data_IF_449515249999
#
_entry.id   IF_449515249999
#
_cell.length_a   1.000
_cell.length_b   1.000
_cell.length_c   1.000
_cell.angle_alpha   90.00
_cell.angle_beta   90.00
_cell.angle_gamma   90.00
#
_symmetry.space_group_name_H-M   'P 1'
#
loop_
_entity.id
_entity.type
_entity.pdbx_description
1 polymer ?
#
# COMPACT_ATOMS: atom_id res chain seq x y z
N UNK A 1 4.52 -23.96 -11.82
CA UNK A 1 5.34 -23.42 -13.32
C UNK A 1 6.75 -24.40 -12.70
N UNK A 2 7.93 -24.82 -13.71
CA UNK A 2 8.77 -25.08 -13.36
C UNK A 2 9.74 -24.40 -13.24
N UNK A 3 10.73 -25.28 -11.73
CA UNK A 3 11.56 -24.46 -11.36
C UNK A 3 12.17 -23.40 -12.35
N UNK A 4 12.63 -23.80 -13.90
CA UNK A 4 13.34 -23.42 -14.99
C UNK A 4 12.54 -21.87 -15.38
N UNK A 5 11.08 -21.73 -15.39
CA UNK A 5 10.63 -20.77 -15.57
C UNK A 5 11.76 -19.60 -14.60
N UNK A 6 11.60 -20.04 -13.51
CA UNK A 6 12.29 -18.74 -12.84
C UNK A 6 13.37 -17.85 -12.72
N UNK A 7 14.40 -19.04 -13.39
CA UNK A 7 15.76 -18.44 -13.42
C UNK A 7 15.49 -17.47 -14.38
N UNK A 8 14.99 -18.12 -15.67
CA UNK A 8 15.16 -16.44 -16.69
C UNK A 8 14.27 -15.22 -16.40
N UNK A 9 12.94 -15.98 -15.33
CA UNK A 9 12.16 -14.47 -14.77
C UNK A 9 13.47 -13.60 -13.85
N UNK A 10 14.77 -14.16 -13.05
CA UNK A 10 15.11 -13.41 -12.06
C UNK A 10 16.12 -13.28 -12.58
N UNK A 11 16.79 -13.37 -14.06
CA UNK A 11 17.99 -13.07 -14.42
C UNK A 11 17.39 -11.54 -15.12
N UNK A 12 16.16 -11.51 -16.07
CA UNK A 12 15.20 -10.30 -16.21
C UNK A 12 15.22 -9.32 -15.25
N UNK A 13 14.94 -9.58 -14.00
CA UNK A 13 14.56 -8.62 -13.12
C UNK A 13 15.77 -8.12 -12.71
N UNK A 14 17.29 -9.09 -12.37
CA UNK A 14 18.65 -8.33 -12.10
C UNK A 14 18.83 -7.46 -13.39
N UNK A 15 18.32 -7.61 -14.61
CA UNK A 15 18.85 -6.38 -15.50
C UNK A 15 17.89 -4.94 -15.11
N UNK A 16 16.55 -5.65 -15.17
CA UNK A 16 16.13 -4.06 -14.37
C UNK A 16 15.85 -3.40 -13.30
N UNK A 17 16.72 -3.93 -12.00
CA UNK A 17 17.18 -3.51 -10.73
C UNK A 17 18.32 -2.46 -11.25
N UNK A 18 18.81 -2.48 -12.25
CA UNK A 18 19.99 -1.70 -12.34
C UNK A 18 19.12 -0.49 -13.09
N UNK A 19 18.12 -0.01 -13.75
CA UNK A 19 17.06 0.57 -13.78
C UNK A 19 16.26 1.09 -12.60
N UNK A 20 16.48 0.80 -11.68
CA UNK A 20 15.81 1.40 -10.42
C UNK A 20 16.92 2.87 -9.95
N UNK A 21 15.81 3.77 -9.40
CA UNK A 21 16.65 5.01 -8.62
C UNK A 21 17.30 4.95 -7.56
N UNK A 22 18.49 5.01 -7.27
CA UNK A 22 19.30 4.68 -6.01
C UNK A 22 19.57 6.38 -5.79
N UNK A 23 20.02 6.12 -4.20
CA UNK A 23 19.60 7.27 -3.26
C UNK A 23 20.20 8.67 -4.28
N UNK A 24 21.73 8.37 -5.08
CA UNK A 24 21.94 9.82 -6.02
C UNK A 24 21.33 10.33 -6.44
N UNK A 25 20.24 9.49 -7.19
CA UNK A 25 19.58 10.16 -8.02
C UNK A 25 18.49 10.38 -7.42
N UNK A 26 17.81 10.01 -6.21
CA UNK A 26 17.02 10.93 -5.40
C UNK A 26 17.25 12.63 -4.90
N UNK A 27 18.54 12.06 -4.68
CA UNK A 27 19.21 13.62 -4.19
C UNK A 27 19.07 14.68 -5.40
N UNK A 28 19.39 14.10 -6.79
CA UNK A 28 19.26 15.09 -7.82
C UNK A 28 17.69 15.28 -8.10
N UNK A 29 16.92 14.56 -7.92
CA UNK A 29 15.50 15.06 -7.63
C UNK A 29 15.00 16.03 -6.85
N UNK A 30 15.34 15.68 -5.47
CA UNK A 30 15.52 16.90 -4.38
C UNK A 30 16.00 18.16 -4.81
N UNK A 31 17.46 17.92 -5.20
CA UNK A 31 17.92 19.17 -5.56
C UNK A 31 17.14 19.96 -6.85
N UNK A 32 16.58 19.10 -7.64
CA UNK A 32 15.94 19.73 -8.51
C UNK A 32 15.34 21.36 -8.68
N UNK A 33 15.10 22.22 -9.49
CA UNK A 33 14.18 23.57 -8.81
C UNK A 33 13.09 23.26 -8.48
N UNK A 34 12.19 22.71 -9.93
CA UNK A 34 11.36 22.39 -10.04
C UNK A 34 9.75 21.41 -10.06
N UNK A 35 8.75 20.84 -10.74
CA UNK A 35 8.17 19.66 -10.71
C UNK A 35 8.31 19.70 -12.16
N UNK A 36 9.27 20.48 -12.91
CA UNK A 36 9.23 20.46 -14.85
C UNK A 36 10.58 19.80 -14.78
N UNK A 37 11.83 20.47 -14.24
CA UNK A 37 12.79 19.81 -14.09
C UNK A 37 13.55 18.35 -13.30
N UNK A 38 12.49 17.70 -12.50
CA UNK A 38 12.05 16.61 -11.87
C UNK A 38 11.38 15.65 -13.13
N UNK A 39 10.86 15.92 -13.76
CA UNK A 39 9.94 14.82 -14.95
C UNK A 39 10.96 14.71 -16.07
N UNK A 40 11.67 15.89 -15.96
CA UNK A 40 12.66 16.01 -17.60
C UNK A 40 13.92 14.78 -16.96
N UNK A 41 14.27 14.86 -15.75
CA UNK A 41 15.51 14.33 -15.08
C UNK A 41 14.65 12.78 -15.25
N UNK A 42 13.43 12.22 -14.69
CA UNK A 42 12.58 10.80 -14.70
C UNK A 42 12.93 10.35 -16.44
N UNK A 43 12.24 11.29 -17.26
CA UNK A 43 11.86 11.36 -18.37
C UNK A 43 13.31 10.44 -19.05
N UNK A 44 14.94 11.17 -19.00
CA UNK A 44 16.07 11.06 -19.07
C UNK A 44 16.51 9.15 -18.39
N UNK A 45 15.77 9.18 -17.41
CA UNK A 45 16.15 7.65 -16.64
C UNK A 45 14.97 7.09 -17.30
N UNK A 46 14.53 7.44 -18.29
CA UNK A 46 13.70 5.58 -18.59
C UNK A 46 12.41 6.20 -18.31
N UNK A 47 11.61 7.07 -17.75
CA UNK A 47 10.34 6.87 -17.09
C UNK A 47 9.63 7.66 -18.34
N UNK A 48 8.01 7.35 -17.95
CA UNK A 48 7.05 7.98 -18.93
C UNK A 48 7.11 9.91 -19.11
N UNK A 49 6.43 9.77 -19.45
CA UNK A 49 6.60 11.11 -20.59
C UNK A 49 4.96 11.69 -20.06
N UNK A 50 4.54 13.28 -19.99
CA UNK A 50 3.50 14.50 -19.71
C UNK A 50 3.44 14.64 -18.29
N UNK A 51 2.02 14.55 -17.59
CA UNK A 51 1.73 14.98 -16.07
C UNK A 51 2.49 14.27 -14.89
N UNK A 52 3.03 14.67 -13.59
CA UNK A 52 3.02 14.11 -12.74
C UNK A 52 2.52 12.56 -12.89
N UNK A 53 1.04 12.42 -12.68
CA UNK A 53 0.26 11.08 -12.39
C UNK A 53 -0.23 10.30 -13.26
N UNK A 54 0.61 11.06 -15.17
CA UNK A 54 0.45 10.16 -15.97
C UNK A 54 2.16 9.48 -15.99
N UNK A 55 2.84 10.10 -15.73
CA UNK A 55 4.41 9.27 -15.62
C UNK A 55 4.18 8.12 -14.76
N UNK A 56 4.03 8.34 -13.27
CA UNK A 56 3.49 7.61 -12.44
C UNK A 56 2.69 6.31 -12.68
N UNK A 57 1.51 6.95 -12.91
CA UNK A 57 0.60 5.47 -14.01
C UNK A 57 1.25 4.70 -14.59
N UNK A 58 2.33 5.00 -15.77
CA UNK A 58 3.05 4.53 -16.18
C UNK A 58 4.16 3.85 -16.60
N UNK A 59 4.49 4.19 -15.09
CA UNK A 59 5.94 3.18 -14.08
C UNK A 59 4.86 1.96 -13.81
N UNK A 60 3.91 2.19 -13.09
CA UNK A 60 3.06 1.09 -12.21
C UNK A 60 2.75 0.62 -13.84
N UNK A 61 2.20 0.51 -14.57
CA UNK A 61 1.75 -0.08 -15.54
C UNK A 61 2.79 -0.60 -16.13
N UNK A 62 4.19 -0.27 -16.76
CA UNK A 62 5.55 -1.02 -17.07
C UNK A 62 5.54 -2.15 -16.13
N UNK A 63 5.56 -1.47 -14.77
CA UNK A 63 5.74 -2.91 -13.53
C UNK A 63 5.27 -3.89 -14.08
N UNK A 64 3.94 -4.06 -13.87
CA UNK A 64 2.81 -5.28 -13.95
C UNK A 64 2.86 -5.65 -15.09
N UNK A 65 3.04 -4.63 -16.74
CA UNK A 65 3.36 -5.39 -17.50
C UNK A 65 4.60 -6.55 -17.50
N UNK A 66 5.62 -5.98 -17.29
CA UNK A 66 6.49 -6.37 -17.22
C UNK A 66 6.77 -8.39 -16.39
N UNK A 67 5.98 -8.17 -15.07
CA UNK A 67 5.91 -9.11 -14.46
C UNK A 67 4.86 -9.99 -15.22
N UNK A 68 3.76 -9.57 -15.56
CA UNK A 68 3.01 -10.51 -16.25
C UNK A 68 3.62 -11.13 -17.71
N UNK A 69 4.74 -10.45 -18.15
CA UNK A 69 5.75 -11.65 -19.52
C UNK A 69 6.65 -12.24 -18.63
N UNK A 70 6.38 -12.18 -17.46
CA UNK A 70 7.83 -13.26 -16.87
C UNK A 70 7.49 -14.80 -16.11
N UNK A 71 5.86 -14.03 -15.68
CA UNK A 71 5.81 -15.28 -14.76
C UNK A 71 4.19 -15.50 -16.22
N UNK A 72 3.88 -17.11 -15.55
CA UNK A 72 2.67 -17.49 -16.62
C UNK A 72 1.07 -17.56 -15.47
N UNK A 73 1.76 -17.42 -13.65
CA UNK A 73 0.43 -16.98 -13.37
C UNK A 73 0.87 -15.88 -12.38
N UNK A 74 -0.40 -15.12 -12.47
CA UNK A 74 0.21 -13.40 -12.28
C UNK A 74 -0.47 -13.87 -10.20
N UNK A 75 -1.53 -14.62 -10.23
CA UNK A 75 -1.76 -14.74 -8.83
C UNK A 75 -1.37 -14.90 -7.84
N UNK A 76 -0.37 -15.33 -7.81
CA UNK A 76 0.76 -15.22 -6.99
C UNK A 76 1.74 -13.44 -6.55
N UNK A 77 1.20 -13.00 -7.12
CA UNK A 77 0.99 -11.32 -6.62
C UNK A 77 -0.27 -10.69 -6.25
N UNK A 78 -1.35 -11.33 -6.47
CA UNK A 78 -2.34 -10.85 -6.11
C UNK A 78 -2.64 -10.20 -4.71
N UNK A 79 -1.76 -10.54 -3.66
CA UNK A 79 -1.54 -10.10 -2.40
C UNK A 79 -1.29 -8.38 -2.37
N UNK A 80 -0.75 -7.93 -3.76
CA UNK A 80 -0.34 -6.45 -3.98
C UNK A 80 -1.38 -5.91 -4.30
N UNK A 81 -2.47 -6.22 -4.26
CA UNK A 81 -3.43 -5.44 -5.54
C UNK A 81 -4.89 -5.74 -5.33
N UNK A 82 -4.73 -6.46 -3.98
CA UNK A 82 -5.85 -6.30 -2.97
C UNK A 82 -6.28 -5.04 -2.12
N UNK A 83 -5.65 -4.24 -1.81
CA UNK A 83 -5.29 -2.66 -1.62
C UNK A 83 -6.07 -1.74 -2.36
N UNK A 84 -5.94 -1.91 -3.94
CA UNK A 84 -6.80 -1.23 -5.01
C UNK A 84 -7.91 -1.90 -5.20
N UNK A 85 -8.40 -3.41 -4.74
CA UNK A 85 -9.76 -3.76 -5.15
C UNK A 85 -10.42 -3.53 -4.12
N UNK A 86 -10.23 -3.25 -3.00
CA UNK A 86 -11.10 -2.54 -1.54
C UNK A 86 -11.16 -1.54 -1.85
N UNK A 87 -10.19 -0.54 -2.02
CA UNK A 87 -10.54 0.77 -2.46
C UNK A 87 -11.31 1.10 -3.91
N UNK A 88 -11.57 0.51 -4.45
CA UNK A 88 -12.55 0.55 -5.87
C UNK A 88 -13.92 0.38 -5.51
N UNK A 89 -14.26 -0.80 -4.61
CA UNK A 89 -14.97 -1.55 -3.52
C UNK A 89 -15.95 -0.16 -2.67
N UNK A 90 -14.65 0.59 -1.98
CA UNK A 90 -14.74 1.86 -1.21
C UNK A 90 -15.59 2.73 -1.85
N UNK A 91 -14.97 3.21 -3.24
CA UNK A 91 -15.32 4.12 -3.84
C UNK A 91 -16.68 3.60 -4.65
N UNK A 92 -17.12 2.59 -5.39
CA UNK A 92 -18.11 2.00 -5.63
C UNK A 92 -19.54 1.97 -4.90
N UNK A 93 -19.06 1.90 -3.52
CA UNK A 93 -20.13 1.58 -2.50
C UNK A 93 -20.67 3.25 -2.29
N UNK A 94 -19.55 4.17 -2.11
CA UNK A 94 -19.87 5.65 -2.00
C UNK A 94 -20.77 6.26 -3.06
N UNK A 95 -20.10 6.18 -4.45
CA UNK A 95 -20.91 7.06 -5.43
C UNK A 95 -22.02 6.06 -5.96
N UNK A 96 -22.60 4.74 -5.42
CA UNK A 96 -23.78 4.07 -5.53
C UNK A 96 -25.16 4.69 -4.44
N UNK A 97 -24.38 5.62 -3.04
CA UNK A 97 -25.07 5.86 -1.72
C UNK A 97 -25.21 7.44 -1.99
N UNK A 98 -24.43 7.91 -2.84
CA UNK A 98 -24.16 9.57 -2.87
C UNK A 98 -24.33 9.99 -4.24
N UNK A 99 -25.11 11.00 -4.62
CA UNK A 99 -25.08 12.02 -5.83
C UNK A 99 -23.79 12.52 -6.21
N UNK A 100 -23.49 12.06 -7.35
CA UNK A 100 -22.34 12.32 -8.19
C UNK A 100 -21.48 11.74 -8.81
N UNK A 101 -20.76 11.60 -10.02
CA UNK A 101 -19.90 10.64 -10.42
C UNK A 101 -18.68 11.60 -10.54
N UNK A 102 -17.52 10.85 -9.64
CA UNK A 102 -15.93 11.26 -9.56
C UNK A 102 -15.45 10.75 -10.54
N UNK A 103 -14.72 11.29 -11.72
CA UNK A 103 -13.70 10.78 -12.66
C UNK A 103 -12.49 10.52 -11.63
N UNK A 104 -11.69 9.47 -12.48
CA UNK A 104 -10.67 9.54 -11.59
C UNK A 104 -10.51 8.91 -10.35
N UNK A 105 -11.27 8.66 -9.48
CA UNK A 105 -11.40 7.63 -8.17
C UNK A 105 -11.09 6.28 -8.09
N UNK A 106 -11.08 5.72 -8.93
CA UNK A 106 -11.25 3.75 -9.55
C UNK A 106 -9.45 4.21 -9.99
N UNK A 107 -8.93 2.67 -9.39
CA UNK A 107 -7.22 2.05 -9.39
C UNK A 107 -7.68 1.48 -10.64
N UNK A 108 -6.79 1.29 -11.56
CA UNK A 108 -6.96 0.57 -12.89
C UNK A 108 -6.52 -0.52 -12.39
N UNK A 109 -5.71 -0.99 -11.74
CA UNK A 109 -4.67 -2.23 -11.91
C UNK A 109 -5.19 -3.00 -10.34
N UNK A 110 -6.31 -3.86 -10.26
CA UNK A 110 -6.47 -4.55 -9.31
C UNK A 110 -6.78 -6.41 -9.68
N UNK A 111 -7.27 -7.55 -9.11
CA UNK A 111 -7.71 -8.32 -9.48
C UNK A 111 -8.98 -8.84 -9.85
N UNK A 112 -9.33 -8.05 -9.93
CA UNK A 112 -11.06 -7.37 -10.36
C UNK A 112 -11.17 -5.85 -11.00
N UNK A 113 -11.60 -6.32 -12.47
CA UNK A 113 -11.60 -4.77 -12.88
C UNK A 113 -12.61 -4.11 -12.55
N UNK A 114 -12.62 -2.92 -11.83
CA UNK A 114 -13.09 -1.80 -11.14
C UNK A 114 -14.72 -1.46 -12.49
N UNK A 115 -14.97 -2.26 -12.84
CA UNK A 115 -16.19 -1.62 -13.96
C UNK A 115 -17.12 -3.09 -13.36
N UNK A 116 -16.37 -3.92 -12.81
CA UNK A 116 -17.16 -4.96 -12.73
C UNK A 116 -17.64 -4.90 -11.37
N UNK A 117 -16.78 -4.19 -10.27
CA UNK A 117 -17.27 -3.81 -8.66
C UNK A 117 -18.39 -3.22 -9.29
N UNK A 118 -18.24 -1.77 -9.81
CA UNK A 118 -19.09 -0.58 -9.97
C UNK A 118 -20.34 -0.98 -10.63
N UNK A 119 -20.48 -1.87 -11.65
CA UNK A 119 -21.38 -3.29 -11.80
C UNK A 119 -22.68 -3.66 -10.53
N UNK A 120 -21.75 -4.57 -10.04
CA UNK A 120 -22.20 -5.17 -8.43
C UNK A 120 -22.63 -4.14 -7.91
N UNK A 121 -21.94 -2.91 -7.10
CA UNK A 121 -22.57 -2.54 -6.07
C UNK A 121 -23.50 -1.72 -6.77
N UNK A 122 -23.89 -0.96 -8.02
CA UNK A 122 -24.92 -0.43 -9.01
C UNK A 122 -25.79 -1.09 -8.54
N UNK A 123 -26.27 -2.41 -9.48
CA UNK A 123 -26.84 -3.42 -9.30
C UNK A 123 -27.86 -4.34 -8.18
N UNK A 124 -26.70 -4.04 -6.79
CA UNK A 124 -26.87 -4.79 -5.72
C UNK A 124 -26.81 -6.02 -6.08
N UNK A 125 -25.79 -6.87 -6.86
CA UNK A 125 -25.74 -8.01 -7.33
C UNK A 125 -24.34 -8.52 -7.35
N UNK A 126 -23.98 -8.72 -5.88
CA UNK A 126 -22.56 -8.94 -5.00
C UNK A 126 -22.13 -10.22 -5.35
N UNK A 127 -22.93 -11.17 -6.19
CA UNK A 127 -22.49 -12.57 -6.72
C UNK A 127 -21.67 -12.15 -7.97
N UNK A 128 -21.21 -11.07 -8.72
CA UNK A 128 -20.57 -10.60 -9.46
C UNK A 128 -19.25 -10.51 -8.95
N UNK A 129 -18.89 -10.81 -7.86
CA UNK A 129 -17.64 -9.99 -6.82
C UNK A 129 -16.55 -11.43 -6.45
N UNK A 130 -15.69 -11.57 -6.08
CA UNK A 130 -15.10 -12.65 -5.83
C UNK A 130 -15.58 -12.76 -4.36
N UNK A 131 -15.21 -14.34 -3.92
CA UNK A 131 -16.00 -14.23 -2.30
C UNK A 131 -15.92 -13.78 -1.13
N UNK A 132 -14.61 -13.68 -1.03
CA UNK A 132 -13.84 -12.42 -0.41
C UNK A 132 -14.45 -10.80 -0.23
N UNK A 133 -14.92 -10.95 -0.94
CA UNK A 133 -15.85 -9.44 -1.70
C UNK A 133 -17.14 -9.18 -0.73
N UNK A 134 -17.98 -10.28 -1.68
CA UNK A 134 -19.15 -10.40 -1.31
C UNK A 134 -20.31 -9.83 -0.29
N UNK A 135 -19.93 -10.37 1.08
CA UNK A 135 -20.46 -9.88 2.32
C UNK A 135 -20.21 -8.87 2.53
N UNK A 136 -19.08 -8.60 2.67
CA UNK A 136 -18.55 -6.77 3.16
C UNK A 136 -19.09 -5.43 1.79
N UNK A 137 -18.96 -6.21 0.82
CA UNK A 137 -19.83 -4.86 -0.28
C UNK A 137 -21.09 -4.89 0.33
N UNK A 138 -21.88 -5.90 0.52
CA UNK A 138 -23.10 -5.90 1.06
C UNK A 138 -23.51 -5.09 2.32
N UNK A 139 -23.16 -5.66 3.00
CA UNK A 139 -22.71 -5.21 4.28
C UNK A 139 -22.52 -3.61 4.73
N UNK A 140 -21.42 -3.13 3.44
CA UNK A 140 -21.04 -1.61 4.28
C UNK A 140 -22.11 -0.59 3.48
N UNK A 141 -22.74 -1.11 1.89
CA UNK A 141 -23.29 -0.40 1.02
C UNK A 141 -24.93 -0.71 2.04
N UNK A 142 -25.29 -1.35 3.27
CA UNK A 142 -26.58 -1.16 3.55
C UNK A 142 -26.18 -0.59 4.82
N UNK A 143 -24.74 -1.13 5.35
CA UNK A 143 -24.61 0.18 6.43
C UNK A 143 -24.73 1.50 6.08
N UNK A 144 -24.34 2.23 5.03
CA UNK A 144 -24.45 3.39 4.35
C UNK A 144 -25.84 3.95 4.21
N UNK A 145 -26.15 3.15 3.32
CA UNK A 145 -28.42 3.18 3.26
C UNK A 145 -28.55 3.63 4.51
N UNK A 146 -28.32 2.92 5.82
CA UNK A 146 -29.13 2.91 6.65
C UNK A 146 -28.71 3.97 7.74
N UNK A 147 -27.77 4.44 8.26
CA UNK A 147 -26.94 4.79 9.12
C UNK A 147 -26.55 6.62 8.49
N UNK A 148 -26.16 6.69 7.14
CA UNK A 148 -25.49 7.46 6.21
C UNK A 148 -24.28 7.99 6.92
N UNK A 149 -23.40 6.87 7.54
CA UNK A 149 -22.04 6.90 8.25
C UNK A 149 -21.36 6.64 7.55
N UNK A 150 -20.19 7.32 7.03
CA UNK A 150 -19.66 7.50 6.19
C UNK A 150 -18.27 6.74 6.37
N UNK A 151 -18.05 6.96 7.76
CA UNK A 151 -16.84 6.71 8.49
C UNK A 151 -17.26 5.29 9.28
N UNK A 152 -18.26 4.65 9.34
CA UNK A 152 -18.75 3.32 9.74
C UNK A 152 -18.40 2.27 8.14
N UNK A 153 -18.94 2.62 7.30
CA UNK A 153 -18.57 2.01 5.97
C UNK A 153 -17.22 1.80 5.57
N UNK A 154 -16.48 3.12 5.56
CA UNK A 154 -15.19 2.95 5.38
C UNK A 154 -14.40 1.82 6.47
N UNK A 155 -14.74 1.98 7.74
CA UNK A 155 -14.43 0.69 8.90
C UNK A 155 -14.18 -0.47 8.48
N UNK A 156 -15.65 -0.87 7.91
CA UNK A 156 -16.13 -1.98 7.11
C UNK A 156 -15.06 -2.48 6.54
N UNK A 157 -14.76 -1.29 5.00
CA UNK A 157 -14.52 -2.58 3.82
C UNK A 157 -12.90 -2.17 4.00
N UNK A 158 -12.18 -1.25 4.99
CA UNK A 158 -10.59 -1.16 5.12
C UNK A 158 -10.38 -2.26 6.07
N UNK A 159 -11.20 -2.48 6.92
CA UNK A 159 -10.27 -3.91 7.83
C UNK A 159 -10.57 -5.19 6.98
N UNK A 160 -11.98 -5.28 5.95
CA UNK A 160 -11.70 -6.90 5.29
C UNK A 160 -10.31 -6.20 4.09
N UNK A 161 -10.32 -5.38 3.65
CA UNK A 161 -8.90 -4.72 3.01
C UNK A 161 -7.69 -5.69 3.74
N UNK A 162 -7.85 -5.41 4.91
CA UNK A 162 -6.53 -6.06 5.33
C UNK A 162 -6.74 -7.05 5.86
N UNK A 163 -7.88 -7.73 6.22
CA UNK A 163 -7.75 -9.32 6.17
C UNK A 163 -7.58 -9.93 5.31
N UNK A 164 -7.91 -9.82 4.38
CA UNK A 164 -7.61 -10.16 2.78
C UNK A 164 -6.16 -9.88 2.22
N UNK A 165 -5.58 -8.74 2.26
CA UNK A 165 -3.76 -9.19 2.42
C UNK A 165 -3.53 -10.14 3.13
N UNK A 166 -3.87 -9.87 4.60
CA UNK A 166 -2.69 -10.91 5.54
C UNK A 166 -3.18 -12.12 5.16
N UNK A 167 -4.60 -12.75 4.90
CA UNK A 167 -4.58 -13.82 4.36
C UNK A 167 -3.79 -14.34 3.34
N UNK A 168 -4.27 -13.42 2.35
CA UNK A 168 -3.27 -13.84 1.42
C UNK A 168 -2.30 -13.81 1.25
N UNK A 169 -1.18 -13.04 2.28
CA UNK A 169 0.19 -13.22 2.45
C UNK A 169 1.02 -14.90 3.49
N UNK A 170 -0.45 -15.16 3.91
CA UNK A 170 -0.41 -16.38 4.59
C UNK A 170 -0.79 -17.90 3.72
N UNK A 171 -1.67 -17.48 2.82
CA UNK A 171 -1.89 -18.21 1.72
C UNK A 171 -0.48 -19.05 0.98
N UNK A 172 -0.20 -17.70 0.61
CA UNK A 172 0.60 -17.52 -0.71
C UNK A 172 2.09 -19.11 -0.02
N UNK A 173 2.33 -19.28 0.98
CA UNK A 173 3.29 -20.07 1.50
C UNK A 173 4.54 -19.27 1.33
N UNK A 174 5.09 -18.33 1.12
CA UNK A 174 6.37 -17.45 1.13
C UNK A 174 6.57 -16.59 1.45
N UNK A 175 7.54 -16.65 2.84
CA UNK A 175 7.85 -15.71 3.20
C UNK A 175 7.76 -14.33 3.14
N UNK A 176 8.29 -13.81 1.91
CA UNK A 176 8.22 -12.32 1.86
C UNK A 176 6.90 -11.78 1.59
N UNK A 177 5.77 -13.03 1.13
CA UNK A 177 4.37 -12.21 1.13
C UNK A 177 3.41 -12.05 1.84
N UNK A 178 3.96 -13.32 3.28
CA UNK A 178 3.43 -13.16 4.72
C UNK A 178 3.96 -11.86 5.56
N UNK A 179 5.39 -11.87 5.02
CA UNK A 179 5.85 -10.49 5.88
C UNK A 179 5.18 -9.19 5.04
N UNK A 180 4.90 -9.01 4.28
CA UNK A 180 4.37 -7.64 3.38
C UNK A 180 2.88 -7.41 4.02
N UNK A 181 2.05 -9.12 4.00
CA UNK A 181 0.79 -8.82 4.49
C UNK A 181 0.72 -8.61 6.05
N UNK A 182 1.73 -9.32 6.80
CA UNK A 182 1.87 -8.64 8.35
C UNK A 182 2.00 -7.06 8.65
N UNK A 183 3.14 -6.90 7.56
CA UNK A 183 3.29 -5.03 7.93
C UNK A 183 2.73 -3.97 7.46
N UNK A 184 1.19 -4.28 6.07
CA UNK A 184 0.51 -3.53 5.89
C UNK A 184 -0.20 -3.66 6.86
N UNK A 185 -0.79 -4.96 7.33
CA UNK A 185 -1.72 -5.14 8.57
C UNK A 185 -1.31 -3.88 9.66
N UNK A 186 0.01 -4.48 10.58
CA UNK A 186 0.30 -3.69 11.35
C UNK A 186 0.15 -1.98 11.24
N UNK A 187 1.05 -1.82 10.18
CA UNK A 187 1.17 -0.55 9.96
C UNK A 187 -0.24 0.44 10.13
N UNK A 188 -1.37 -0.33 9.42
CA UNK A 188 -2.48 0.37 9.11
C UNK A 188 -2.82 0.53 10.52
N UNK A 189 -3.11 -0.72 11.46
CA UNK A 189 -3.51 -0.78 12.95
C UNK A 189 -2.87 0.72 13.70
N UNK A 190 -1.78 0.55 13.52
CA UNK A 190 -0.53 1.14 14.47
C UNK A 190 -1.61 2.25 14.46
N UNK A 191 -1.36 2.96 12.90
CA UNK A 191 -2.01 3.79 12.65
C UNK A 191 -3.59 4.29 12.90
N UNK A 192 -4.24 3.49 12.75
CA UNK A 192 -5.32 3.54 13.09
C UNK A 192 -5.51 3.86 14.35
N UNK A 193 -5.22 2.67 15.66
CA UNK A 193 -5.00 3.31 17.35
C UNK A 193 -4.54 4.64 17.58
N UNK A 194 -3.76 5.32 16.51
CA UNK A 194 -3.17 6.57 17.26
C UNK A 194 -4.32 7.76 16.71
N UNK A 195 -4.84 7.22 15.20
CA UNK A 195 -5.62 8.15 15.16
C UNK A 195 -7.15 8.41 15.89
N UNK A 196 -6.85 7.14 16.34
CA UNK A 196 -8.58 6.49 17.11
C UNK A 196 -8.28 7.30 18.87
N UNK A 197 -7.52 7.41 19.21
CA UNK A 197 -7.01 8.04 20.44
C UNK A 197 -6.79 9.65 20.28
N UNK A 198 -6.28 9.87 18.93
CA UNK A 198 -6.58 11.54 18.86
C UNK A 198 -8.11 12.33 18.42
N UNK A 199 -8.39 11.44 18.40
CA UNK A 199 -9.93 11.96 17.80
C UNK A 199 -11.08 10.96 18.23
N UNK A 200 -10.78 10.82 19.73
CA UNK A 200 -11.73 10.14 21.10
C UNK A 200 -12.65 9.35 20.89
N UNK A 201 -12.50 7.99 19.46
CA UNK A 201 -12.90 7.02 19.35
C UNK A 201 -12.90 6.26 20.63
N UNK A 202 -13.84 5.70 20.38
CA UNK A 202 -14.54 4.43 21.40
C UNK A 202 -13.80 2.88 21.02
N UNK A 203 -13.72 1.83 21.72
CA UNK A 203 -13.46 0.79 21.68
C UNK A 203 -14.25 -0.07 21.06
N UNK A 204 -15.62 0.40 20.64
CA UNK A 204 -16.26 -0.07 19.53
C UNK A 204 -15.38 0.04 17.73
N UNK A 205 -15.13 1.17 17.98
CA UNK A 205 -14.55 2.13 17.05
C UNK A 205 -13.31 1.10 16.58
N UNK A 206 -12.63 0.86 17.75
CA UNK A 206 -11.41 -0.05 17.48
C UNK A 206 -11.61 -1.68 17.04
N UNK A 207 -12.44 -2.20 17.98
CA UNK A 207 -12.73 -3.19 17.53
C UNK A 207 -13.29 -3.59 15.92
N UNK A 208 -13.89 -2.61 15.57
CA UNK A 208 -14.26 -2.17 14.06
C UNK A 208 -13.38 -1.95 13.03
N UNK A 209 -12.64 -1.29 13.50
CA UNK A 209 -11.40 -0.88 12.35
C UNK A 209 -9.81 -1.89 12.46
N UNK A 210 -9.95 -2.02 13.54
CA UNK A 210 -8.58 -2.95 14.06
C UNK A 210 -8.78 -4.82 13.39
N UNK A 211 -7.61 -5.22 12.24
CA UNK A 211 -7.57 -6.09 11.93
C UNK A 211 -6.43 -7.03 12.76
N UNK A 212 -6.44 -8.56 12.30
CA UNK A 212 -5.77 -9.59 13.34
C UNK A 212 -4.70 -9.52 12.45
N UNK A 213 -3.49 -9.69 13.25
CA UNK A 213 -2.30 -10.08 12.85
C UNK A 213 -0.92 -10.56 13.68
N UNK A 214 -0.15 -11.32 13.22
CA UNK A 214 0.53 -12.10 14.09
C UNK A 214 1.31 -11.49 15.16
N UNK A 215 2.03 -10.69 15.38
CA UNK A 215 2.65 -9.72 16.28
C UNK A 215 1.96 -8.65 16.50
N UNK A 216 0.61 -8.27 16.84
CA UNK A 216 0.06 -7.36 17.51
C UNK A 216 -1.12 -7.82 18.34
N UNK A 217 -1.19 -8.07 19.49
CA UNK A 217 -2.13 -8.37 20.60
C UNK A 217 -2.69 -7.09 20.18
N UNK A 218 -4.43 -7.23 19.36
CA UNK A 218 -5.22 -6.01 18.98
C UNK A 218 -5.99 -5.60 20.30
N UNK A 219 -6.42 -6.41 21.57
CA UNK A 219 -6.60 -6.33 22.50
C UNK A 219 -5.74 -5.43 23.16
N UNK A 220 -4.87 -5.54 23.50
CA UNK A 220 -3.92 -4.90 24.39
C UNK A 220 -3.62 -3.90 23.73
N UNK A 221 -3.62 -3.34 21.95
CA UNK A 221 -3.34 -2.14 21.28
C UNK A 221 -4.49 -1.03 21.41
N UNK A 222 -6.17 -2.17 21.76
CA UNK A 222 -6.80 -1.21 21.82
C UNK A 222 -7.10 -0.30 22.95
N UNK A 223 -6.79 -1.14 24.09
CA UNK A 223 -6.72 -0.86 25.38
C UNK A 223 -5.51 0.25 25.93
N UNK A 224 -4.52 0.22 25.03
CA UNK A 224 -3.37 1.46 25.06
C UNK A 224 -3.84 2.01 24.39
N UNK A 225 -4.85 2.11 23.36
CA UNK A 225 -5.23 4.01 22.72
C UNK A 225 -6.20 4.55 23.20
N UNK A 226 -7.44 3.45 23.84
CA UNK A 226 -8.13 3.89 24.94
C UNK A 226 -7.57 4.62 26.32
N UNK A 227 -5.91 4.56 26.60
CA UNK A 227 -5.70 4.94 27.56
C UNK A 227 -4.49 6.36 27.50
N UNK A 228 -3.93 6.24 26.33
CA UNK A 228 -3.52 6.89 25.72
C UNK A 228 -2.28 7.48 24.61
N UNK A 229 -1.65 7.75 24.38
CA UNK A 229 -0.31 8.10 23.38
C UNK A 229 0.66 6.96 24.19
N UNK A 230 0.94 7.80 24.94
CA UNK A 230 2.21 6.83 25.98
C UNK A 230 2.23 5.76 26.11
N UNK A 231 0.52 5.12 26.51
CA UNK A 231 0.24 3.56 26.54
C UNK A 231 0.54 3.18 25.11
N UNK A 232 0.24 3.32 24.13
CA UNK A 232 0.74 2.64 22.73
C UNK A 232 2.38 2.64 22.50
N UNK A 233 2.96 3.97 22.68
CA UNK A 233 3.91 3.66 23.04
C UNK A 233 4.61 2.67 23.47
N UNK A 234 4.35 2.86 24.87
CA UNK A 234 5.01 1.43 25.75
C UNK A 234 4.54 -0.15 25.56
N UNK A 235 3.25 -0.05 24.82
CA UNK A 235 2.83 -1.03 24.45
C UNK A 235 3.69 -1.63 23.34
N UNK A 236 4.34 -0.52 21.81
CA UNK A 236 4.85 -1.25 21.07
C UNK A 236 6.80 -1.11 21.35
N UNK A 237 7.12 -0.60 22.63
CA UNK A 237 8.36 -1.40 22.95
C UNK A 237 8.38 -2.37 23.34
N UNK A 238 7.17 -3.14 23.52
CA UNK A 238 7.20 -4.85 23.79
C UNK A 238 6.86 -5.62 22.63
N UNK A 239 6.76 -5.02 21.60
CA UNK A 239 6.83 -6.19 20.44
C UNK A 239 7.50 -5.74 19.11
N UNK A 240 7.94 -6.40 18.42
CA UNK A 240 8.72 -6.40 17.58
C UNK A 240 8.96 -5.19 16.95
N UNK A 241 8.54 -3.95 16.95
CA UNK A 241 7.92 -2.58 16.51
C UNK A 241 8.50 -1.09 17.33
N UNK A 242 9.32 -1.83 18.60
CA UNK A 242 9.85 -0.92 19.15
C UNK A 242 11.03 0.30 18.95
N UNK A 243 11.41 0.38 17.54
CA UNK A 243 12.36 1.13 17.02
C UNK A 243 11.52 1.73 16.39
N UNK A 244 10.13 1.92 15.99
CA UNK A 244 8.78 2.58 15.26
C UNK A 244 8.57 3.82 16.55
N UNK A 245 8.81 3.54 17.96
CA UNK A 245 8.42 4.33 18.75
C UNK A 245 8.82 6.05 18.53
N UNK A 246 10.26 6.16 18.35
CA UNK A 246 10.73 7.43 18.12
C UNK A 246 9.99 7.89 16.71
N UNK A 247 9.93 7.35 15.61
CA UNK A 247 9.48 7.95 14.19
C UNK A 247 8.20 8.33 14.74
N UNK A 248 6.88 7.39 15.40
CA UNK A 248 5.68 7.56 15.66
C UNK A 248 5.53 8.93 16.56
N UNK A 249 6.51 9.24 17.34
CA UNK A 249 6.58 10.40 18.51
C UNK A 249 6.93 11.58 17.79
N UNK A 250 7.90 11.74 16.61
CA UNK A 250 7.57 13.08 15.81
C UNK A 250 6.51 13.23 15.10
N UNK A 251 6.10 12.09 14.14
CA UNK A 251 4.95 11.95 13.54
C UNK A 251 4.22 10.98 12.91
N UNK A 252 3.03 10.68 11.99
CA UNK A 252 2.32 9.64 11.24
C UNK A 252 2.99 9.80 10.47
N UNK A 253 3.94 10.71 9.67
CA UNK A 253 4.58 10.70 8.31
C UNK A 253 5.83 9.97 8.47
N UNK A 254 6.86 9.79 9.76
CA UNK A 254 7.67 9.63 10.20
C UNK A 254 7.57 8.00 10.02
N UNK A 255 6.47 7.99 11.16
CA UNK A 255 6.02 6.24 11.21
C UNK A 255 6.24 5.45 10.11
N UNK A 256 5.02 6.09 9.20
CA UNK A 256 4.97 5.65 7.67
C UNK A 256 6.22 5.48 6.85
N UNK A 257 6.96 6.18 7.00
CA UNK A 257 8.56 6.44 6.36
C UNK A 257 9.05 5.07 6.73
N UNK A 258 9.32 4.90 8.09
CA UNK A 258 9.92 3.92 9.03
C UNK A 258 9.30 2.50 8.53
N UNK A 259 7.86 2.07 8.30
CA UNK A 259 7.40 1.24 7.65
C UNK A 259 7.84 0.97 6.60
N UNK A 260 7.68 1.93 5.55
CA UNK A 260 8.42 1.94 4.29
C UNK A 260 9.76 1.65 4.44
N UNK A 261 10.68 2.05 5.03
CA UNK A 261 11.82 2.13 4.79
C UNK A 261 12.26 0.24 5.43
N UNK A 262 11.45 0.16 6.41
CA UNK A 262 11.59 -1.55 7.24
C UNK A 262 11.47 -2.65 5.92
N UNK A 263 10.56 -2.42 4.98
CA UNK A 263 9.90 -3.52 4.21
C UNK A 263 11.22 -3.50 3.01
N UNK A 264 12.03 -2.37 2.68
CA UNK A 264 12.78 -2.44 1.87
C UNK A 264 13.99 -2.97 2.76
N UNK A 265 14.47 -3.26 3.68
CA UNK A 265 15.42 -3.43 4.31
C UNK A 265 14.98 -5.11 4.34
N UNK A 266 13.92 -5.25 4.61
CA UNK A 266 13.49 -6.93 4.39
C UNK A 266 13.47 -7.33 3.11
N UNK A 267 13.44 -6.58 2.01
CA UNK A 267 13.27 -7.34 0.56
C UNK A 267 14.96 -7.36 0.26
N UNK A 268 15.77 -6.30 0.58
CA UNK A 268 16.83 -6.20 0.37
C UNK A 268 17.95 -7.27 0.04
N UNK A 269 17.69 -8.55 0.85
CA UNK A 269 17.96 -10.08 0.47
C UNK A 269 18.05 -10.64 -0.53
N UNK A 270 16.86 -10.43 -1.38
CA UNK A 270 16.81 -10.72 -2.68
C UNK A 270 17.19 -10.28 -3.40
N UNK A 271 18.36 -9.51 -3.50
CA UNK A 271 19.10 -8.85 -4.35
C UNK A 271 20.30 -9.71 -4.91
N UNK A 272 20.40 -11.26 -4.23
CA UNK A 272 21.50 -12.19 -3.83
C UNK A 272 20.71 -13.47 -4.14
N UNK A 273 19.62 -13.37 -4.23
CA UNK A 273 18.86 -14.59 -4.32
C UNK A 273 18.63 -14.61 -5.75
N UNK A 274 19.00 -16.44 -6.54
CA UNK A 274 18.93 -16.37 -7.76
C UNK A 274 17.86 -17.28 -7.85
N UNK A 275 16.70 -17.53 -7.26
CA UNK A 275 15.72 -18.10 -7.42
C UNK A 275 14.42 -18.08 -6.86
N UNK A 276 13.19 -18.55 -7.42
CA UNK A 276 12.10 -18.60 -6.90
C UNK A 276 11.41 -16.73 -7.15
N UNK A 277 10.30 -16.93 -6.69
CA UNK A 277 9.11 -15.27 -7.06
C UNK A 277 9.67 -14.38 -6.02
N UNK A 278 10.64 -14.04 -5.39
CA UNK A 278 11.59 -13.89 -4.03
C UNK A 278 11.65 -12.06 -4.75
N UNK A 279 12.80 -12.77 -5.75
CA UNK A 279 13.35 -11.49 -6.72
C UNK A 279 12.30 -10.86 -7.55
N UNK A 280 11.36 -11.40 -7.82
CA UNK A 280 10.01 -10.55 -8.49
C UNK A 280 9.24 -9.43 -7.43
N UNK A 281 8.72 -10.05 -6.21
CA UNK A 281 7.90 -9.82 -5.87
C UNK A 281 8.97 -8.65 -4.89
N UNK A 282 10.34 -8.28 -4.52
CA UNK A 282 11.40 -7.53 -3.77
C UNK A 282 11.40 -6.11 -5.34
N UNK A 283 11.41 -6.89 -6.42
CA UNK A 283 11.13 -5.31 -7.42
C UNK A 283 9.85 -5.23 -7.59
N UNK A 284 8.88 -5.91 -7.87
CA UNK A 284 7.16 -5.08 -7.70
C UNK A 284 7.24 -4.08 -6.17
N UNK A 285 7.72 -4.55 -4.78
CA UNK A 285 7.78 -3.92 -3.96
C UNK A 285 8.48 -2.28 -4.29
N UNK A 286 10.25 -2.67 -4.59
CA UNK A 286 11.02 -1.46 -4.93
C UNK A 286 10.39 -0.44 -5.67
N UNK A 287 10.17 -0.89 -6.65
CA UNK A 287 9.25 -0.27 -7.88
C UNK A 287 7.59 0.98 -7.49
N UNK A 288 6.94 0.00 -6.07
CA UNK A 288 6.24 0.46 -5.36
C UNK A 288 6.72 1.95 -4.84
N UNK A 289 7.94 1.57 -3.96
CA UNK A 289 8.38 2.86 -3.08
C UNK A 289 9.14 3.54 -3.82
N UNK A 290 9.56 3.54 -4.94
CA UNK A 290 10.22 4.49 -6.07
C UNK A 290 8.70 5.46 -6.35
N UNK A 291 7.73 4.78 -7.10
CA UNK A 291 6.87 5.43 -7.63
C UNK A 291 6.13 6.25 -6.20
N UNK A 292 6.33 6.04 -5.11
CA UNK A 292 5.55 7.01 -3.80
C UNK A 292 6.35 7.97 -3.33
N UNK A 293 7.95 7.43 -3.40
CA UNK A 293 8.99 8.88 -3.06
C UNK A 293 9.18 9.67 -4.24
N UNK A 294 9.05 9.49 -5.58
CA UNK A 294 9.13 10.22 -6.41
C UNK A 294 7.81 11.40 -6.17
N UNK A 295 6.06 10.28 -5.89
CA UNK A 295 5.02 11.42 -6.09
C UNK A 295 5.19 12.15 -4.59
N UNK A 296 5.90 11.84 -3.71
CA UNK A 296 6.37 12.76 -2.72
C UNK A 296 7.03 14.26 -3.20
N UNK A 297 8.43 13.72 -3.89
CA UNK A 297 8.84 14.91 -4.49
C UNK A 297 8.15 15.52 -5.30
N UNK A 298 7.99 15.37 -6.53
CA UNK A 298 7.43 16.05 -7.33
C UNK A 298 5.94 16.64 -6.52
N UNK A 299 4.79 16.32 -5.85
CA UNK A 299 3.93 17.12 -5.14
C UNK A 299 4.31 17.72 -4.12
N UNK A 300 6.14 17.46 -3.57
CA UNK A 300 6.90 18.74 -2.70
C UNK A 300 6.96 19.90 -3.77
N UNK A 301 7.68 19.96 -4.64
CA UNK A 301 7.86 20.76 -6.04
C UNK A 301 7.19 21.19 -6.27
N UNK A 302 5.53 20.76 -6.70
CA UNK A 302 4.56 21.56 -7.27
C UNK A 302 3.78 22.61 -6.07
N UNK A 303 3.92 22.35 -4.62
CA UNK A 303 3.72 23.04 -3.78
C UNK A 303 4.60 24.12 -2.72
N UNK A 304 5.85 24.20 -3.74
CA UNK A 304 6.57 24.91 -3.03
C UNK A 304 7.44 24.48 -1.90
N UNK A 305 7.27 23.45 -1.41
CA UNK A 305 8.10 22.69 -0.31
C UNK A 305 9.68 22.57 -0.15
N UNK A 306 9.85 23.57 0.87
CA UNK A 306 11.38 23.88 0.96
C UNK A 306 12.21 21.68 1.08
N UNK A 307 13.05 21.95 0.38
CA UNK A 307 13.92 20.33 0.00
C UNK A 307 13.78 19.94 1.19
N UNK A 308 14.73 20.51 2.60
CA UNK A 308 13.96 19.91 4.21
C UNK A 308 13.05 19.24 4.67
N UNK A 309 11.98 19.82 4.38
CA UNK A 309 10.53 19.85 4.18
C UNK A 309 10.38 17.97 3.01
N UNK A 310 10.49 18.13 2.18
CA UNK A 310 10.36 16.92 1.28
C UNK A 310 11.59 15.80 1.61
N UNK A 311 12.86 15.88 1.71
CA UNK A 311 13.80 14.66 2.10
C UNK A 311 13.26 14.15 3.53
N UNK A 312 12.57 14.93 4.80
CA UNK A 312 11.86 14.09 5.38
C UNK A 312 10.79 13.15 5.30
N UNK A 313 10.32 13.16 3.90
CA UNK A 313 9.74 12.05 3.87
C UNK A 313 10.15 11.40 2.28
N UNK A 314 11.33 11.38 1.79
CA UNK A 314 11.97 10.29 1.40
C UNK A 314 12.37 8.92 2.15
N UNK A 315 12.01 7.91 0.86
CA UNK A 315 12.07 7.06 1.67
C UNK A 315 13.44 6.22 1.23
N UNK A 316 14.25 5.62 1.83
CA UNK A 316 15.47 4.55 1.09
C UNK A 316 15.02 3.92 0.59
N UNK A 317 16.15 3.44 -0.76
CA UNK A 317 16.16 3.14 -1.85
C UNK A 317 16.71 1.46 -1.90
N UNK A 318 16.03 0.70 -2.37
CA UNK A 318 16.22 -1.10 -2.79
C UNK A 318 17.41 -1.11 -3.00
N UNK A 319 18.01 -0.09 -4.24
CA UNK A 319 19.76 -0.44 -4.69
C UNK A 319 20.62 0.92 -4.49
#
# INVERSE_FOLDING_TARGET
MSENSYIYAVARIRTKEMQLLNASFLEQLLAAPDEAQCLRLLQERGWGSGSAEEVLTQEHQKTWDLIAELVGDMSVFDVFLYQNDYHNLKAAVKEACTAGKHPGIYMQQGTVPYTRIQKAVEGRNFSLLPERMRVVAEKAMNTLLHTRDGQLCDCIIDKAALEAIEQAGKDSKEELLALYGELVVVTADIKTAVRAQKTGKDRAFLERSLASCDTLDIVALTDAALTGFSAICSYLEKTPYAEAVPELKVSAAAFERWCDNLLIHRIHPQLHNPFGIGPLAAYILARESEIKTVRIILSGKRNDLSEASIRERVRETYV
#
